data_IF_215339802623
#
_entry.id   IF_215339802623
#
_cell.length_a   1.000
_cell.length_b   1.000
_cell.length_c   1.000
_cell.angle_alpha   90.00
_cell.angle_beta   90.00
_cell.angle_gamma   90.00
#
_symmetry.space_group_name_H-M   'P 1'
#
loop_
_entity.id
_entity.type
_entity.pdbx_description
1 polymer ?
#
# COMPACT_ATOMS: atom_id res chain seq x y z
N UNK A 1 59.62 39.00 -22.02
CA UNK A 1 59.43 39.28 -20.43
C UNK A 1 57.39 39.14 -20.91
N UNK A 2 56.87 38.05 -20.03
CA UNK A 2 55.79 37.84 -19.80
C UNK A 2 55.18 37.61 -18.49
N UNK A 3 54.84 38.43 -17.82
CA UNK A 3 54.55 38.71 -16.19
C UNK A 3 53.51 38.15 -16.74
N UNK A 4 53.33 36.80 -15.64
CA UNK A 4 51.69 35.93 -15.28
C UNK A 4 51.31 36.97 -14.02
N UNK A 5 50.17 37.80 -15.05
CA UNK A 5 48.86 38.51 -13.76
C UNK A 5 48.36 37.72 -13.48
N UNK A 6 48.80 36.61 -12.21
CA UNK A 6 48.18 35.76 -11.49
C UNK A 6 46.83 36.86 -10.32
N UNK A 7 45.59 37.64 -11.15
CA UNK A 7 45.10 38.12 -10.58
C UNK A 7 43.65 36.51 -9.87
N UNK A 8 44.53 37.07 -8.63
CA UNK A 8 43.23 35.85 -7.63
C UNK A 8 41.74 36.90 -7.12
N UNK A 9 40.75 35.66 -8.22
CA UNK A 9 39.93 36.34 -8.49
C UNK A 9 38.91 35.79 -6.80
N UNK A 10 38.80 36.92 -6.26
CA UNK A 10 37.97 36.93 -5.09
C UNK A 10 37.12 37.23 -5.52
N UNK A 11 35.73 36.13 -5.27
CA UNK A 11 34.34 36.53 -4.93
C UNK A 11 33.99 36.55 -3.44
N UNK A 12 33.19 37.92 -3.45
CA UNK A 12 32.79 38.34 -2.22
C UNK A 12 31.80 37.05 -1.66
N UNK A 13 32.16 37.27 -0.11
CA UNK A 13 31.19 35.79 0.52
C UNK A 13 30.23 35.31 -0.18
N UNK A 14 29.42 36.56 0.12
CA UNK A 14 27.81 35.61 -0.08
C UNK A 14 27.83 35.09 -1.85
N UNK A 15 28.67 35.90 -2.63
CA UNK A 15 28.57 34.83 -4.48
C UNK A 15 29.30 33.54 -4.12
N UNK A 16 30.28 33.57 -3.50
CA UNK A 16 30.77 32.41 -3.37
C UNK A 16 30.02 31.20 -2.91
N UNK A 17 29.36 31.72 -2.03
CA UNK A 17 28.28 30.69 -1.12
C UNK A 17 27.55 29.95 -2.35
N UNK A 18 26.64 31.58 -3.12
CA UNK A 18 25.53 30.75 -4.51
C UNK A 18 26.39 30.35 -5.30
N UNK A 19 28.13 30.47 -5.94
CA UNK A 19 28.42 29.64 -6.73
C UNK A 19 28.68 28.29 -6.63
N UNK A 20 28.71 27.77 -5.29
CA UNK A 20 28.73 26.72 -4.38
C UNK A 20 27.50 25.85 -4.51
N UNK A 21 26.36 26.69 -3.93
CA UNK A 21 25.12 25.88 -4.48
C UNK A 21 24.74 25.71 -5.87
N UNK A 22 25.43 26.98 -6.41
CA UNK A 22 24.98 26.46 -7.83
C UNK A 22 25.89 25.07 -8.53
N UNK A 23 26.80 24.77 -8.28
CA UNK A 23 27.87 23.58 -8.78
C UNK A 23 27.20 22.32 -8.09
N UNK A 24 26.80 22.48 -7.10
CA UNK A 24 26.68 21.07 -6.25
C UNK A 24 25.23 20.81 -7.21
N UNK A 25 24.12 22.16 -7.43
CA UNK A 25 23.00 21.65 -8.12
C UNK A 25 22.96 20.80 -9.41
N UNK A 26 24.38 21.55 -9.98
CA UNK A 26 24.65 20.87 -11.21
C UNK A 26 24.98 19.32 -11.02
N UNK A 27 26.21 19.52 -10.20
CA UNK A 27 26.68 17.77 -10.52
C UNK A 27 25.38 17.04 -9.64
N UNK A 28 24.84 17.52 -8.90
CA UNK A 28 23.27 16.57 -8.88
C UNK A 28 22.17 16.37 -9.73
N UNK A 29 22.07 16.79 -10.31
CA UNK A 29 21.53 17.13 -11.87
C UNK A 29 22.14 16.19 -13.26
N UNK A 30 23.59 16.06 -12.78
CA UNK A 30 23.91 15.81 -13.95
C UNK A 30 23.92 13.48 -13.37
N UNK A 31 24.62 13.96 -12.08
CA UNK A 31 24.49 12.34 -11.77
C UNK A 31 23.24 11.61 -11.78
N UNK A 32 21.86 12.34 -11.67
CA UNK A 32 20.85 11.87 -12.19
C UNK A 32 20.10 11.22 -13.08
N UNK A 33 20.84 12.33 -13.70
CA UNK A 33 20.85 11.68 -15.29
C UNK A 33 21.54 10.39 -16.27
N UNK A 34 22.62 10.94 -15.13
CA UNK A 34 23.72 9.71 -15.69
C UNK A 34 23.11 8.15 -15.00
N UNK A 35 22.28 8.11 -13.45
CA UNK A 35 21.95 7.26 -13.33
C UNK A 35 21.04 6.70 -13.69
N UNK A 36 20.07 7.84 -14.37
CA UNK A 36 18.55 7.30 -14.91
C UNK A 36 19.20 6.49 -16.69
N UNK A 37 20.24 6.95 -16.98
CA UNK A 37 20.75 5.99 -18.19
C UNK A 37 21.08 4.55 -18.18
N UNK A 38 21.62 4.62 -17.15
CA UNK A 38 22.51 2.90 -16.54
C UNK A 38 20.90 2.37 -16.22
N UNK A 39 19.79 2.98 -15.74
CA UNK A 39 18.32 2.55 -15.33
C UNK A 39 18.06 1.80 -16.81
N UNK A 40 18.07 2.90 -17.95
CA UNK A 40 16.87 2.93 -18.98
C UNK A 40 17.85 1.24 -19.83
N UNK A 41 19.41 1.66 -19.92
CA UNK A 41 20.22 0.31 -20.61
C UNK A 41 19.89 -0.84 -19.86
N UNK A 42 20.55 -0.60 -18.26
CA UNK A 42 19.92 -1.88 -17.74
C UNK A 42 19.04 -2.85 -17.93
N UNK A 43 17.68 -2.25 -17.80
CA UNK A 43 16.43 -2.50 -18.08
C UNK A 43 16.51 -3.37 -19.67
N UNK A 44 16.70 -2.98 -20.29
CA UNK A 44 17.04 -3.30 -21.99
C UNK A 44 17.85 -4.66 -21.81
N UNK A 45 18.66 -5.08 -21.57
CA UNK A 45 19.54 -5.83 -21.07
C UNK A 45 18.80 -7.29 -20.50
N UNK A 46 18.72 -6.86 -19.40
CA UNK A 46 17.89 -7.70 -18.26
C UNK A 46 16.55 -8.65 -19.22
N UNK A 47 15.65 -7.30 -19.94
CA UNK A 47 14.80 -8.00 -20.80
C UNK A 47 14.69 -8.95 -21.66
N UNK A 48 16.00 -8.08 -22.34
CA UNK A 48 16.13 -9.50 -23.83
C UNK A 48 16.53 -10.40 -23.06
N UNK A 49 17.53 -10.46 -22.03
CA UNK A 49 17.84 -12.26 -21.54
C UNK A 49 16.87 -12.78 -21.30
N UNK A 50 15.88 -12.34 -20.42
CA UNK A 50 14.62 -12.90 -19.79
C UNK A 50 13.66 -13.61 -21.02
N UNK A 51 13.47 -12.36 -22.35
CA UNK A 51 12.88 -12.99 -23.84
C UNK A 51 13.47 -14.09 -24.27
N UNK A 52 14.75 -14.20 -24.02
CA UNK A 52 15.37 -15.14 -24.92
C UNK A 52 16.10 -16.16 -24.17
N UNK A 53 15.04 -16.35 -22.74
CA UNK A 53 14.60 -17.74 -21.97
C UNK A 53 16.20 -17.76 -21.47
N UNK A 54 17.08 -17.01 -21.49
CA UNK A 54 18.53 -17.30 -20.58
C UNK A 54 18.92 -16.95 -19.47
N UNK A 55 17.96 -17.59 -18.65
CA UNK A 55 17.82 -17.02 -16.62
C UNK A 55 19.33 -16.87 -15.96
N UNK A 56 19.90 -17.36 -16.71
CA UNK A 56 21.56 -17.42 -16.09
C UNK A 56 22.08 -16.06 -16.47
N UNK A 57 22.31 -15.72 -17.75
CA UNK A 57 22.61 -14.59 -18.41
C UNK A 57 21.99 -13.55 -17.55
N UNK A 58 20.82 -13.33 -17.50
CA UNK A 58 19.69 -12.20 -16.94
C UNK A 58 19.97 -12.35 -15.73
N UNK A 59 20.05 -13.43 -14.68
CA UNK A 59 20.61 -13.36 -13.31
C UNK A 59 22.15 -12.33 -12.92
N UNK A 60 22.92 -12.81 -14.00
CA UNK A 60 24.53 -12.40 -13.80
C UNK A 60 24.43 -10.73 -14.12
N UNK A 61 23.25 -10.82 -15.26
CA UNK A 61 23.19 -8.83 -15.85
C UNK A 61 22.09 -8.21 -14.72
N UNK A 62 21.56 -8.77 -13.88
CA UNK A 62 20.49 -8.33 -12.55
C UNK A 62 21.47 -7.77 -11.55
N UNK A 63 22.36 -8.77 -11.52
CA UNK A 63 23.76 -8.76 -10.32
C UNK A 63 24.06 -7.38 -10.45
N UNK A 64 24.89 -7.48 -11.41
CA UNK A 64 25.71 -6.32 -12.22
C UNK A 64 25.14 -4.95 -11.86
N UNK A 65 23.89 -4.61 -12.52
CA UNK A 65 23.23 -3.78 -12.72
C UNK A 65 22.05 -3.45 -11.22
N UNK A 66 22.21 -4.37 -10.24
CA UNK A 66 21.72 -4.61 -9.21
C UNK A 66 23.02 -3.34 -8.24
N UNK A 67 24.41 -3.83 -8.01
CA UNK A 67 25.19 -2.72 -7.51
C UNK A 67 25.34 -1.61 -8.10
N UNK A 68 25.01 -1.21 -9.38
CA UNK A 68 24.74 0.36 -9.52
C UNK A 68 23.20 1.16 -9.24
N UNK A 69 22.65 0.28 -8.05
CA UNK A 69 21.75 0.70 -7.47
C UNK A 69 20.47 1.06 -8.78
N UNK A 70 20.46 -0.09 -9.42
CA UNK A 70 18.89 -0.25 -10.54
C UNK A 70 18.00 -0.60 -9.67
N UNK A 71 16.99 -0.02 -9.21
CA UNK A 71 16.02 -0.72 -8.40
C UNK A 71 15.13 -1.39 -9.46
N UNK A 72 15.10 -1.26 -10.47
CA UNK A 72 14.70 -2.05 -11.64
C UNK A 72 15.16 -3.54 -11.34
N UNK A 73 16.42 -3.30 -11.63
CA UNK A 73 17.36 -4.76 -11.83
C UNK A 73 17.07 -5.31 -10.39
N UNK A 74 17.45 -4.79 -9.05
CA UNK A 74 16.78 -5.08 -7.77
C UNK A 74 15.49 -5.87 -7.50
N UNK A 75 14.70 -5.24 -8.19
CA UNK A 75 13.50 -5.96 -8.32
C UNK A 75 13.06 -7.12 -9.05
N UNK A 76 14.20 -7.54 -10.29
CA UNK A 76 14.26 -8.89 -10.65
C UNK A 76 14.63 -9.95 -10.32
N UNK A 77 16.16 -9.46 -9.86
CA UNK A 77 16.66 -10.20 -8.76
C UNK A 77 15.45 -10.85 -7.53
N UNK A 78 15.03 -9.72 -6.41
CA UNK A 78 14.15 -10.49 -5.59
C UNK A 78 12.86 -11.23 -6.58
N UNK A 79 12.69 -11.38 -7.60
CA UNK A 79 11.82 -12.06 -8.55
C UNK A 79 12.40 -13.69 -8.82
N UNK A 80 13.45 -13.05 -9.75
CA UNK A 80 14.54 -14.55 -9.66
C UNK A 80 14.55 -15.46 -8.30
N UNK A 81 14.96 -15.38 -7.49
CA UNK A 81 15.20 -15.66 -6.21
C UNK A 81 13.90 -16.38 -5.78
N UNK A 82 12.63 -15.41 -5.73
CA UNK A 82 11.33 -15.48 -5.40
C UNK A 82 11.15 -17.06 -6.12
N UNK A 83 10.78 -17.43 -7.34
CA UNK A 83 10.29 -18.46 -8.07
C UNK A 83 11.76 -19.11 -7.90
N UNK A 84 12.99 -19.13 -8.15
CA UNK A 84 14.01 -20.05 -8.00
C UNK A 84 14.22 -20.02 -9.78
N UNK A 85 14.35 -18.91 -10.65
CA UNK A 85 14.62 -18.62 -11.38
C UNK A 85 15.79 -18.39 -12.37
N UNK A 86 17.00 -19.27 -13.01
CA UNK A 86 18.54 -18.81 -13.16
C UNK A 86 19.25 -18.75 -11.74
N UNK A 87 18.54 -18.94 -10.79
CA UNK A 87 19.33 -19.28 -9.03
C UNK A 87 18.31 -19.81 -8.44
N UNK A 88 18.95 -20.79 -7.12
CA UNK A 88 18.28 -21.33 -6.47
C UNK A 88 17.54 -20.53 -5.63
N UNK A 89 15.85 -20.82 -5.29
CA UNK A 89 14.60 -20.31 -4.87
C UNK A 89 15.36 -20.13 -3.35
N UNK A 90 14.94 -18.79 -3.16
CA UNK A 90 15.69 -17.98 -1.96
C UNK A 90 14.78 -16.95 -1.29
N UNK A 91 13.83 -17.47 -0.22
CA UNK A 91 12.93 -16.11 -0.14
C UNK A 91 13.48 -14.81 0.56
N UNK A 92 14.08 -15.14 1.66
CA UNK A 92 14.91 -14.65 2.29
C UNK A 92 15.98 -13.63 1.46
N UNK A 93 16.41 -14.17 0.87
CA UNK A 93 17.59 -13.48 -0.02
C UNK A 93 16.07 -12.20 -1.38
N UNK A 94 15.16 -13.01 -1.35
CA UNK A 94 14.30 -12.07 -2.53
C UNK A 94 13.24 -10.76 -1.40
N UNK A 95 12.77 -10.91 -0.28
CA UNK A 95 12.65 -9.44 0.74
C UNK A 95 13.92 -8.86 0.83
N UNK A 96 14.84 -9.34 0.56
CA UNK A 96 16.06 -8.14 1.05
C UNK A 96 16.25 -7.45 -0.09
N UNK A 97 16.52 -8.14 -1.97
CA UNK A 97 16.61 -7.28 -2.64
C UNK A 97 15.08 -6.76 -3.27
N UNK A 98 13.77 -7.36 -3.02
CA UNK A 98 12.82 -6.34 -2.67
C UNK A 98 12.37 -5.19 -2.07
N UNK A 99 13.26 -5.17 -0.82
CA UNK A 99 13.38 -3.88 0.47
C UNK A 99 14.30 -3.05 -0.04
N UNK A 100 15.40 -3.11 -0.92
CA UNK A 100 15.85 -2.48 -1.51
C UNK A 100 15.33 -1.45 -2.55
N UNK A 101 14.85 -1.97 -3.36
CA UNK A 101 14.35 -1.09 -4.23
C UNK A 101 12.85 -0.58 -4.23
N UNK A 102 12.49 -1.28 -2.52
CA UNK A 102 11.17 -0.95 -2.05
C UNK A 102 11.29 0.65 -1.44
N UNK A 103 13.01 0.76 -0.72
CA UNK A 103 12.81 1.57 -0.05
C UNK A 103 13.28 2.72 -1.16
N UNK A 104 13.18 2.41 -1.91
CA UNK A 104 13.92 3.56 -3.66
C UNK A 104 12.51 4.07 -3.65
N UNK A 105 11.40 3.76 -3.80
CA UNK A 105 9.93 3.95 -4.43
C UNK A 105 9.78 3.44 -5.49
N UNK A 106 10.53 1.68 -5.90
CA UNK A 106 9.89 1.47 -6.60
C UNK A 106 8.63 0.28 -6.59
N UNK A 107 7.74 0.67 -7.02
CA UNK A 107 6.59 0.60 -7.10
C UNK A 107 6.28 -1.11 -7.15
N UNK A 108 7.02 -1.67 -8.48
CA UNK A 108 6.40 -3.04 -8.09
C UNK A 108 7.30 -3.84 -7.23
N UNK A 109 8.56 -3.41 -6.47
CA UNK A 109 9.07 -3.63 -5.39
C UNK A 109 8.66 -4.03 -4.01
N UNK A 110 7.72 -2.55 -4.02
CA UNK A 110 6.67 -2.61 -2.96
C UNK A 110 5.69 -3.65 -2.74
N UNK A 111 5.15 -3.75 -3.74
CA UNK A 111 3.89 -4.35 -4.16
C UNK A 111 4.42 -5.99 -3.95
N UNK A 112 5.16 -6.16 -4.65
CA UNK A 112 5.80 -7.96 -3.95
C UNK A 112 6.24 -8.48 -3.03
N UNK A 113 6.57 -7.00 -2.06
CA UNK A 113 7.30 -7.21 -0.71
C UNK A 113 5.82 -7.09 0.12
N UNK A 114 4.93 -5.95 -0.40
CA UNK A 114 3.68 -6.14 0.47
C UNK A 114 2.87 -7.16 0.41
N UNK A 115 3.03 -7.98 -0.60
CA UNK A 115 2.19 -9.69 -1.26
C UNK A 115 2.93 -10.58 -0.15
N UNK A 116 4.06 -10.51 -0.35
CA UNK A 116 4.81 -11.49 0.70
C UNK A 116 4.32 -11.69 1.74
N UNK A 117 4.48 -10.96 2.32
CA UNK A 117 4.03 -10.29 4.20
C UNK A 117 2.32 -10.44 4.00
N UNK A 118 1.41 -10.49 3.28
CA UNK A 118 0.31 -10.45 3.52
C UNK A 118 -0.42 -12.13 2.98
N UNK A 119 0.45 -13.02 2.23
CA UNK A 119 0.41 -14.19 2.08
C UNK A 119 1.07 -15.08 3.02
N UNK A 120 1.68 -14.59 4.02
CA UNK A 120 3.26 -15.29 4.73
C UNK A 120 3.59 -16.69 4.46
N UNK A 121 3.69 -16.83 3.21
CA UNK A 121 4.14 -18.28 2.70
C UNK A 121 5.34 -18.04 2.38
N UNK A 122 6.22 -18.67 3.04
CA UNK A 122 7.93 -18.78 3.38
C UNK A 122 8.44 -17.47 3.86
N UNK A 123 7.76 -16.63 4.63
CA UNK A 123 7.99 -15.36 5.23
C UNK A 123 7.26 -15.02 6.37
N UNK A 124 7.22 -14.93 7.49
CA UNK A 124 6.05 -14.61 8.58
C UNK A 124 5.34 -13.67 8.25
N UNK A 125 3.79 -14.01 8.10
CA UNK A 125 2.89 -13.20 7.76
C UNK A 125 2.98 -11.97 8.71
N UNK A 126 2.88 -10.68 8.23
CA UNK A 126 2.82 -9.75 9.09
C UNK A 126 2.09 -8.61 7.96
N UNK A 127 0.31 -8.61 8.74
CA UNK A 127 -0.56 -7.77 7.65
C UNK A 127 -0.30 -6.40 8.07
N UNK A 128 0.42 -5.85 9.17
CA UNK A 128 0.56 -4.43 9.08
C UNK A 128 2.04 -3.88 8.37
N UNK A 129 2.81 -4.63 8.27
CA UNK A 129 4.31 -4.85 7.21
C UNK A 129 3.25 -4.53 5.67
N UNK A 130 3.02 -5.36 5.49
CA UNK A 130 1.75 -5.88 4.24
C UNK A 130 1.06 -4.08 3.78
N UNK A 131 0.19 -3.82 4.93
CA UNK A 131 -0.32 -2.76 4.20
C UNK A 131 0.49 -1.43 4.27
N UNK A 132 1.47 -1.74 5.19
CA UNK A 132 2.74 -0.43 4.95
C UNK A 132 3.54 -0.95 3.33
N UNK A 133 3.69 -1.63 2.53
CA UNK A 133 3.94 -1.45 1.29
C UNK A 133 3.14 -1.39 0.43
N UNK A 134 2.09 -2.13 0.18
CA UNK A 134 0.59 -2.34 -0.44
C UNK A 134 0.76 -0.66 -0.56
N UNK A 135 0.32 0.18 0.90
CA UNK A 135 -0.12 1.38 0.05
C UNK A 135 0.50 2.20 -0.18
N UNK A 136 1.97 2.01 0.02
CA UNK A 136 3.04 2.91 -0.92
C UNK A 136 3.31 2.76 -2.42
N UNK A 137 2.90 1.19 -2.53
CA UNK A 137 2.48 0.70 -4.52
C UNK A 137 1.35 1.54 -5.26
N UNK A 138 0.19 1.55 -4.31
CA UNK A 138 -0.81 1.69 -4.56
C UNK A 138 -1.27 3.54 -4.51
N UNK A 139 -0.66 3.98 -3.97
CA UNK A 139 -0.47 4.95 -4.15
C UNK A 139 0.14 5.96 -5.48
N UNK A 140 1.05 4.90 -6.00
CA UNK A 140 1.49 4.91 -7.32
C UNK A 140 0.70 4.05 -8.38
N UNK A 141 -0.38 4.03 -7.99
CA UNK A 141 -1.28 3.71 -8.97
C UNK A 141 -1.22 1.83 -9.55
N UNK A 142 -0.33 1.11 -8.60
CA UNK A 142 -0.58 0.03 -8.85
C UNK A 142 -1.48 -1.28 -8.79
N UNK A 143 -2.08 -1.53 -9.66
CA UNK A 143 -4.04 -1.57 -9.68
C UNK A 143 -3.71 -3.50 -8.78
N UNK A 144 -2.97 -4.45 -8.60
CA UNK A 144 -2.64 -5.35 -7.77
C UNK A 144 -2.64 -4.84 -6.30
N UNK A 145 -2.08 -3.71 -5.94
CA UNK A 145 -1.64 -3.04 -4.78
C UNK A 145 -2.73 -2.33 -3.97
N UNK A 146 -3.46 -2.18 -4.95
CA UNK A 146 -5.13 -0.73 -4.86
C UNK A 146 -6.15 -2.51 -4.34
N UNK A 147 -6.22 -3.25 -5.32
CA UNK A 147 -6.89 -4.66 -4.46
C UNK A 147 -6.59 -5.09 -3.63
N UNK A 148 -5.29 -5.39 -3.29
CA UNK A 148 -5.10 -5.60 -1.53
C UNK A 148 -5.46 -5.03 -0.80
N UNK A 149 -4.85 -3.51 -1.21
CA UNK A 149 -5.88 -2.53 0.19
C UNK A 149 -6.90 -2.24 0.24
N UNK A 150 -7.71 -2.75 -0.89
CA UNK A 150 -9.11 -2.60 -0.81
C UNK A 150 -10.05 -3.90 0.07
N UNK A 151 -9.14 -5.16 -0.59
CA UNK A 151 -9.91 -6.46 0.66
C UNK A 151 -9.09 -6.13 2.01
N UNK A 152 -7.73 -5.49 2.13
CA UNK A 152 -7.39 -5.84 3.61
C UNK A 152 -7.80 -4.51 4.16
N UNK A 153 -8.67 -2.99 3.84
CA UNK A 153 -9.46 -2.73 4.45
C UNK A 153 -11.41 -3.01 4.57
N UNK A 154 -11.68 -4.14 3.77
CA UNK A 154 -12.38 -4.88 3.87
C UNK A 154 -13.00 -5.75 5.27
N UNK A 155 -11.20 -6.53 5.03
CA UNK A 155 -11.35 -7.70 6.45
C UNK A 155 -10.94 -6.76 7.65
N UNK A 156 -10.14 -5.78 7.65
CA UNK A 156 -9.51 -5.45 8.80
C UNK A 156 -7.85 -5.78 9.12
N UNK A 157 -7.25 -6.47 8.07
CA UNK A 157 -6.29 -7.20 8.03
C UNK A 157 -5.29 -5.98 7.92
N UNK A 158 -4.47 -5.60 9.03
CA UNK A 158 -3.20 -4.90 9.16
C UNK A 158 -3.89 -3.59 9.30
N UNK A 159 -4.88 -2.94 8.97
CA UNK A 159 -5.26 -1.59 9.16
C UNK A 159 -7.14 -1.74 9.91
N UNK A 160 -7.41 -0.12 10.28
CA UNK A 160 -8.52 -0.88 10.96
C UNK A 160 -10.00 -0.49 9.26
N UNK A 161 -10.73 -1.27 9.85
CA UNK A 161 -12.04 -2.02 8.23
C UNK A 161 -12.82 -1.23 8.77
N UNK A 162 -12.70 -0.46 6.97
CA UNK A 162 -13.15 0.45 6.58
C UNK A 162 -13.59 0.69 5.19
N UNK A 163 -15.01 0.19 4.85
CA UNK A 163 -15.64 -0.07 3.49
C UNK A 163 -15.58 0.69 2.67
N UNK A 164 -15.75 2.37 2.73
CA UNK A 164 -15.97 3.65 2.28
C UNK A 164 -13.73 3.32 1.31
N UNK A 165 -12.85 3.19 2.18
CA UNK A 165 -11.52 3.47 1.50
C UNK A 165 -11.62 1.79 0.58
N UNK A 166 -12.44 1.11 1.30
CA UNK A 166 -12.33 -0.23 0.66
C UNK A 166 -12.61 0.04 -0.60
N UNK A 167 -13.78 0.25 -1.17
CA UNK A 167 -14.75 1.15 -2.10
C UNK A 167 -13.63 1.57 -3.23
N UNK A 168 -13.19 2.49 -2.88
CA UNK A 168 -12.27 3.68 -3.24
C UNK A 168 -10.97 2.85 -4.03
N UNK A 169 -10.72 2.00 -3.35
CA UNK A 169 -9.72 1.00 -3.71
C UNK A 169 -9.64 0.01 -4.59
N UNK A 170 -10.82 -0.24 -4.58
CA UNK A 170 -11.31 -1.51 -5.59
C UNK A 170 -11.98 -0.77 -6.50
N UNK A 171 -12.29 0.26 -6.35
CA UNK A 171 -12.91 0.83 -7.86
C UNK A 171 -11.65 1.65 -8.67
N UNK A 172 -10.26 1.86 -7.96
CA UNK A 172 -9.51 2.60 -8.84
C UNK A 172 -8.55 1.29 -9.16
N UNK A 173 -8.94 -0.07 -8.88
CA UNK A 173 -8.46 -1.28 -9.42
C UNK A 173 -9.11 -1.92 -10.42
N UNK A 174 -10.54 -1.71 -10.48
CA UNK A 174 -11.54 -2.38 -11.20
C UNK A 174 -11.25 -1.42 -13.00
N UNK A 175 -11.17 -0.32 -12.66
CA UNK A 175 -10.60 0.94 -13.93
C UNK A 175 -9.56 0.63 -14.51
N UNK A 176 -8.77 -0.41 -13.43
CA UNK A 176 -7.26 -0.77 -14.05
C UNK A 176 -7.44 -2.16 -14.80
N UNK A 177 -8.23 -3.05 -14.64
CA UNK A 177 -8.85 -4.10 -15.48
C UNK A 177 -8.44 -5.54 -14.17
N UNK A 178 -8.90 -4.98 -12.64
CA UNK A 178 -8.49 -6.19 -12.02
C UNK A 178 -10.38 -6.65 -11.62
N UNK A 179 -10.83 -7.69 -12.62
CA UNK A 179 -11.82 -8.28 -12.63
C UNK A 179 -12.63 -8.74 -11.26
N UNK A 180 -11.82 -9.21 -10.44
CA UNK A 180 -12.01 -9.91 -9.08
C UNK A 180 -12.18 -8.28 -8.06
N UNK A 181 -11.83 -7.09 -8.81
CA UNK A 181 -11.93 -6.30 -7.66
C UNK A 181 -13.68 -5.61 -7.99
N UNK A 182 -14.54 -6.00 -9.08
CA UNK A 182 -16.12 -5.89 -8.84
C UNK A 182 -16.70 -7.03 -8.51
N UNK A 183 -16.35 -8.17 -7.40
CA UNK A 183 -17.00 -9.22 -7.03
C UNK A 183 -16.76 -8.45 -5.55
N UNK A 184 -15.62 -8.04 -5.40
CA UNK A 184 -15.41 -7.35 -3.76
C UNK A 184 -16.26 -6.39 -3.89
N UNK A 185 -16.34 -5.31 -4.57
CA UNK A 185 -17.41 -3.58 -4.92
C UNK A 185 -18.55 -4.59 -4.25
N UNK A 186 -19.28 -5.44 -4.79
CA UNK A 186 -20.46 -6.13 -5.03
C UNK A 186 -21.07 -6.52 -3.96
N UNK A 187 -19.71 -7.34 -3.04
CA UNK A 187 -20.15 -7.47 -1.57
C UNK A 187 -20.11 -6.37 -0.77
N UNK A 188 -19.37 -5.52 -0.70
CA UNK A 188 -19.18 -4.35 0.00
C UNK A 188 -20.21 -3.76 0.30
N UNK A 189 -21.32 -3.36 -1.28
CA UNK A 189 -22.80 -3.36 -1.22
C UNK A 189 -23.60 -3.95 -0.75
N UNK A 190 -23.67 -5.60 -1.27
CA UNK A 190 -24.69 -6.20 0.56
C UNK A 190 -24.57 -5.66 1.68
N UNK A 191 -22.92 -5.65 2.00
CA UNK A 191 -23.09 -5.20 3.95
C UNK A 191 -23.29 -3.62 3.47
N UNK A 192 -23.27 -3.08 3.21
CA UNK A 192 -24.18 -1.71 3.40
C UNK A 192 -25.26 -1.94 3.40
N UNK A 193 -25.71 -2.17 2.34
CA UNK A 193 -27.19 -2.33 2.52
C UNK A 193 -28.02 -3.13 3.69
N UNK A 194 -27.38 -4.11 4.07
CA UNK A 194 -28.06 -4.73 5.32
C UNK A 194 -27.64 -4.02 6.55
N UNK A 195 -26.42 -2.52 6.35
CA UNK A 195 -26.37 -2.06 8.02
C UNK A 195 -27.63 -0.73 7.50
N UNK A 196 -28.03 -0.23 6.66
CA UNK A 196 -29.26 0.02 6.17
C UNK A 196 -30.68 -0.55 7.03
N UNK A 197 -30.90 -1.64 6.34
CA UNK A 197 -31.95 -2.11 6.64
C UNK A 197 -32.12 -2.05 8.19
N UNK A 198 -30.83 -2.88 9.36
CA UNK A 198 -30.56 -3.08 10.32
C UNK A 198 -31.22 -1.80 11.10
N UNK A 199 -30.26 -0.56 10.90
CA UNK A 199 -30.39 0.69 11.00
C UNK A 199 -31.66 1.46 11.26
N UNK A 200 -32.82 0.39 10.36
CA UNK A 200 -34.41 1.43 10.26
C UNK A 200 -35.31 0.96 10.42
N UNK A 201 -34.83 -0.54 10.84
CA UNK A 201 -35.48 -1.58 12.01
C UNK A 201 -35.67 -1.12 13.24
N UNK A 202 -34.16 -1.03 13.72
CA UNK A 202 -33.36 -0.64 14.98
C UNK A 202 -34.39 1.26 15.19
N UNK A 203 -34.29 1.76 14.05
CA UNK A 203 -35.37 3.01 14.04
C UNK A 203 -36.77 2.91 14.40
N UNK A 204 -37.47 1.80 13.73
CA UNK A 204 -38.74 2.15 13.93
C UNK A 204 -39.20 1.59 15.20
N UNK A 205 -38.25 0.23 15.59
CA UNK A 205 -38.57 -0.66 16.85
C UNK A 205 -38.12 0.81 18.31
N UNK A 206 -37.65 1.86 18.17
CA UNK A 206 -37.62 2.41 19.05
C UNK A 206 -38.43 3.68 19.13
N UNK A 207 -38.93 4.15 17.98
CA UNK A 207 -40.02 5.03 17.74
C UNK A 207 -41.24 4.27 18.27
N UNK A 208 -41.30 2.91 18.07
CA UNK A 208 -42.75 2.11 18.61
C UNK A 208 -42.21 1.70 19.96
N UNK A 209 -41.30 1.85 20.59
CA UNK A 209 -40.89 2.18 21.80
C UNK A 209 -41.23 3.36 22.82
N UNK A 210 -40.98 4.60 21.78
CA UNK A 210 -41.83 5.75 22.76
C UNK A 210 -42.98 6.42 22.35
N UNK A 211 -43.28 5.90 21.46
CA UNK A 211 -45.04 6.02 21.16
C UNK A 211 -45.88 5.02 22.22
N UNK A 212 -45.44 3.90 22.46
CA UNK A 212 -46.19 2.86 23.32
C UNK A 212 -45.71 3.53 24.82
N UNK A 213 -44.12 3.93 25.23
CA UNK A 213 -44.14 4.80 26.29
C UNK A 213 -44.78 5.87 26.56
N UNK A 214 -45.60 6.59 25.31
CA UNK A 214 -46.52 7.96 25.56
C UNK A 214 -48.12 7.33 25.38
N UNK A 215 -48.27 5.94 25.10
CA UNK A 215 -49.48 5.22 25.44
C UNK A 215 -49.83 4.82 26.85
N UNK A 216 -48.70 3.97 27.40
CA UNK A 216 -48.54 3.70 28.66
C UNK A 216 -47.85 4.55 30.05
N UNK A 217 -47.23 5.60 29.25
CA UNK A 217 -47.35 6.37 30.06
C UNK A 217 -48.66 7.33 30.89
N UNK A 218 -49.86 7.15 30.11
CA UNK A 218 -50.97 7.24 31.38
C UNK A 218 -51.26 6.32 32.09
N UNK A 219 -50.71 5.40 32.08
CA UNK A 219 -50.85 4.11 33.39
C UNK A 219 -49.81 3.88 34.44
N UNK A 220 -48.42 4.25 34.32
CA UNK A 220 -47.44 3.66 34.96
C UNK A 220 -46.60 4.46 35.75
N UNK A 221 -46.37 4.81 36.21
CA UNK A 221 -45.26 5.76 37.29
C UNK A 221 -44.20 4.83 37.89
N UNK A 222 -43.95 3.61 37.20
CA UNK A 222 -43.32 2.52 38.38
C UNK A 222 -42.45 1.31 37.24
N UNK A 223 -42.24 1.68 36.27
CA UNK A 223 -41.17 1.07 35.61
C UNK A 223 -39.96 1.58 34.51
N UNK A 224 -39.44 2.92 35.77
CA UNK A 224 -37.97 3.00 35.33
C UNK A 224 -37.03 2.03 34.94
N UNK A 225 -37.06 0.55 34.86
CA UNK A 225 -36.26 -0.41 34.82
C UNK A 225 -36.64 -1.04 33.18
N UNK A 226 -37.43 -0.74 32.61
CA UNK A 226 -37.32 -0.57 31.11
C UNK A 226 -36.30 -0.38 30.38
N UNK A 227 -35.83 1.33 30.45
CA UNK A 227 -35.11 2.13 29.23
C UNK A 227 -33.74 1.96 29.84
N UNK A 228 -33.45 1.46 30.78
CA UNK A 228 -31.56 1.26 30.97
C UNK A 228 -31.58 0.10 30.04
N UNK A 229 -32.32 -1.19 30.09
CA UNK A 229 -31.79 -2.25 29.11
C UNK A 229 -32.02 -1.69 27.17
N UNK A 230 -33.06 -0.96 26.91
CA UNK A 230 -33.07 -0.64 25.58
C UNK A 230 -32.06 0.57 25.21
N UNK A 231 -31.23 1.12 26.53
CA UNK A 231 -29.87 2.04 25.81
C UNK A 231 -29.11 1.21 26.05
N UNK A 232 -28.99 -0.28 26.46
CA UNK A 232 -27.58 -1.16 26.83
C UNK A 232 -27.77 -1.86 25.49
N UNK A 233 -28.86 -2.38 24.76
CA UNK A 233 -29.60 -2.86 23.60
C UNK A 233 -28.64 -1.96 22.09
N UNK A 234 -29.19 -0.87 22.24
CA UNK A 234 -28.73 0.62 21.20
C UNK A 234 -27.17 0.41 21.18
N UNK A 235 -26.60 0.70 22.47
CA UNK A 235 -25.00 0.31 22.98
C UNK A 235 -24.37 -0.71 22.64
N UNK A 236 -24.97 -1.59 22.99
CA UNK A 236 -24.60 -3.48 22.21
C UNK A 236 -24.85 -3.38 20.82
N UNK A 237 -25.56 -2.67 20.26
CA UNK A 237 -25.55 -2.59 18.83
C UNK A 237 -24.39 -1.96 18.53
N UNK A 238 -24.51 -0.70 18.86
CA UNK A 238 -23.81 -0.05 18.33
C UNK A 238 -22.12 -0.66 18.48
N UNK A 239 -21.70 -1.17 19.45
CA UNK A 239 -20.56 -2.11 20.05
C UNK A 239 -20.58 -3.05 19.22
N UNK A 240 -21.17 -4.11 19.23
CA UNK A 240 -21.12 -4.88 17.93
C UNK A 240 -21.52 -4.61 16.54
N UNK A 241 -21.68 -3.40 15.75
CA UNK A 241 -21.64 -2.54 14.91
C UNK A 241 -19.95 -2.58 15.05
N UNK A 242 -19.16 -1.78 15.60
CA UNK A 242 -18.01 -1.50 16.22
C UNK A 242 -16.90 -3.15 16.02
N UNK A 243 -17.51 -4.22 16.56
CA UNK A 243 -16.97 -5.46 17.03
C UNK A 243 -17.36 -6.42 16.27
N UNK A 244 -18.17 -6.31 15.07
CA UNK A 244 -18.78 -7.61 14.02
C UNK A 244 -17.19 -7.50 13.09
N UNK A 245 -16.91 -6.29 13.05
CA UNK A 245 -15.23 -6.46 12.72
C UNK A 245 -14.43 -6.98 13.24
N UNK A 246 -14.71 -8.11 14.22
CA UNK A 246 -13.44 -8.67 15.13
C UNK A 246 -13.58 -10.39 15.67
N UNK A 247 -15.15 -11.16 14.68
CA UNK A 247 -15.12 -12.30 14.73
C UNK A 247 -15.86 -12.83 13.36
N UNK A 248 -14.37 -13.79 12.46
CA UNK A 248 -14.86 -14.44 11.80
C UNK A 248 -13.62 -14.88 11.32
N UNK A 249 -13.43 -15.98 11.84
CA UNK A 249 -12.07 -17.22 11.07
C UNK A 249 -12.04 -17.10 9.69
#
# INVERSE_FOLDING_TARGET
MLEKSNRSFSLPPPLLVWAIVLLVASILVVGQAASAAVDVEGRKCVHDAIENNNFRKAFEQACKMADHDCSYSQCILGLMYEKGVGVEKDVTKAVEWYTKAARRGFADAQFRLGRLYYLGKDVKRDPKKAALWLNKSAEQGVAQAQYYMGKMYLNGDGVPKNVQKARRWLHLAADRGIADANRLIAKSHLAKEAIYQTKKVARGVSDHAKAGGRLYGQTLENTEMSWKGYADIVNALDKAAAGAGKVGN
#
